data_IF_072889514702
#
_entry.id   IF_072889514702
#
_cell.length_a   1.000
_cell.length_b   1.000
_cell.length_c   1.000
_cell.angle_alpha   90.00
_cell.angle_beta   90.00
_cell.angle_gamma   90.00
#
_symmetry.space_group_name_H-M   'P 1'
#
loop_
_entity.id
_entity.type
_entity.pdbx_description
1 polymer ?
#
# COMPACT_ATOMS: atom_id res chain seq x y z
N UNK A 1 -14.12 16.49 -6.37
CA UNK A 1 -15.70 16.45 -6.32
C UNK A 1 -16.02 15.12 -7.08
N UNK A 2 -17.39 14.76 -6.64
CA UNK A 2 -18.00 13.85 -7.03
C UNK A 2 -17.35 13.01 -8.33
N UNK A 3 -17.50 13.85 -9.24
CA UNK A 3 -17.55 13.56 -10.54
C UNK A 3 -15.85 13.46 -11.40
N UNK A 4 -14.93 13.73 -10.25
CA UNK A 4 -13.57 13.56 -10.80
C UNK A 4 -12.94 11.83 -10.12
N UNK A 5 -14.29 11.40 -9.08
CA UNK A 5 -13.99 9.85 -8.53
C UNK A 5 -14.31 9.15 -9.53
N UNK A 6 -15.29 9.48 -10.26
CA UNK A 6 -16.10 8.92 -11.30
C UNK A 6 -14.87 8.37 -12.27
N UNK A 7 -14.43 8.98 -13.03
CA UNK A 7 -13.30 9.49 -14.08
C UNK A 7 -11.54 8.22 -13.28
N UNK A 8 -11.70 8.96 -12.15
CA UNK A 8 -10.28 8.44 -11.27
C UNK A 8 -10.40 6.86 -11.53
N UNK A 9 -11.50 6.34 -11.13
CA UNK A 9 -12.00 4.84 -11.10
C UNK A 9 -11.67 4.18 -12.63
N UNK A 10 -11.54 4.84 -13.44
CA UNK A 10 -11.34 3.96 -14.95
C UNK A 10 -10.04 3.74 -15.07
N UNK A 11 -9.00 4.71 -14.72
CA UNK A 11 -7.37 4.18 -14.74
C UNK A 11 -7.13 3.23 -13.27
N UNK A 12 -7.96 2.70 -12.72
CA UNK A 12 -7.68 1.95 -11.68
C UNK A 12 -7.11 0.46 -12.12
N UNK A 13 -7.94 0.15 -13.43
CA UNK A 13 -7.44 -1.25 -13.97
C UNK A 13 -6.08 -1.01 -14.32
N UNK A 14 -5.75 0.17 -15.47
CA UNK A 14 -4.59 0.55 -15.92
C UNK A 14 -3.36 0.89 -14.79
N UNK A 15 -3.64 1.42 -13.43
CA UNK A 15 -3.20 1.58 -12.63
C UNK A 15 -2.42 -0.12 -11.49
N UNK A 16 -3.53 -0.89 -11.43
CA UNK A 16 -3.14 -2.39 -11.59
C UNK A 16 -1.97 -2.99 -12.00
N UNK A 17 -2.81 -2.97 -13.21
CA UNK A 17 -1.61 -3.96 -14.49
C UNK A 17 -0.09 -3.29 -14.49
N UNK A 18 -0.37 -2.47 -14.33
CA UNK A 18 1.51 -1.38 -14.37
C UNK A 18 1.96 -1.78 -12.93
N UNK A 19 1.81 -1.94 -12.04
CA UNK A 19 2.33 -2.07 -10.60
C UNK A 19 2.46 -3.41 -10.76
N UNK A 20 1.73 -3.95 -11.22
CA UNK A 20 1.40 -5.69 -10.98
C UNK A 20 2.83 -6.27 -12.12
N UNK A 21 2.87 -5.99 -13.50
CA UNK A 21 3.44 -6.35 -14.47
C UNK A 21 4.55 -5.60 -15.40
N UNK A 22 4.63 -3.84 -14.61
CA UNK A 22 5.59 -3.26 -15.37
C UNK A 22 6.89 -2.92 -14.25
N UNK A 23 8.22 -3.58 -14.83
CA UNK A 23 9.02 -2.69 -14.39
C UNK A 23 9.37 -1.47 -14.12
N UNK A 24 9.50 -0.71 -13.55
CA UNK A 24 9.83 0.93 -13.92
C UNK A 24 10.40 1.37 -12.27
N UNK A 25 11.07 2.74 -12.57
CA UNK A 25 11.55 3.35 -11.55
C UNK A 25 10.80 3.71 -10.28
N UNK A 26 11.70 3.41 -9.54
CA UNK A 26 10.87 3.57 -7.66
C UNK A 26 9.80 4.98 -7.32
N UNK A 27 10.24 6.14 -8.41
CA UNK A 27 9.53 7.74 -8.25
C UNK A 27 8.05 7.21 -8.87
N UNK A 28 8.24 6.20 -10.10
CA UNK A 28 7.07 6.47 -11.11
C UNK A 28 5.99 4.96 -10.30
N UNK A 29 6.83 3.91 -9.84
CA UNK A 29 5.63 3.59 -8.98
C UNK A 29 5.26 4.21 -7.65
N UNK A 30 5.72 5.07 -6.76
CA UNK A 30 5.48 5.74 -5.51
C UNK A 30 4.03 6.78 -6.26
N UNK A 31 4.41 7.15 -7.27
CA UNK A 31 3.19 7.94 -8.11
C UNK A 31 1.85 7.28 -8.12
N UNK A 32 2.40 5.79 -8.58
CA UNK A 32 0.85 5.20 -8.69
C UNK A 32 0.50 4.84 -7.34
N UNK A 33 0.77 4.20 -6.48
CA UNK A 33 0.89 3.54 -5.01
C UNK A 33 -0.10 4.88 -4.50
N UNK A 34 0.56 6.17 -4.73
CA UNK A 34 -0.29 7.73 -4.57
C UNK A 34 -1.23 7.84 -4.43
N UNK A 35 -1.64 7.56 -6.26
CA UNK A 35 -2.82 7.27 -6.58
C UNK A 35 -3.91 6.14 -5.96
N UNK A 36 -3.76 5.18 -5.64
CA UNK A 36 -4.58 4.22 -4.92
C UNK A 36 -4.39 5.04 -3.51
N UNK A 37 -3.76 5.14 -2.88
CA UNK A 37 -4.28 6.11 -1.23
C UNK A 37 -4.98 6.59 -1.43
N UNK A 38 -5.18 7.81 -2.14
CA UNK A 38 -5.61 8.95 -3.20
C UNK A 38 -7.17 8.43 -3.15
N UNK A 39 -7.48 7.40 -3.87
CA UNK A 39 -9.10 6.91 -4.57
C UNK A 39 -9.43 6.25 -3.30
N UNK A 40 -8.76 5.82 -2.50
CA UNK A 40 -8.93 4.94 -1.38
C UNK A 40 -9.75 5.77 -0.02
N UNK A 41 -8.39 6.50 0.13
CA UNK A 41 -9.13 7.07 1.70
C UNK A 41 -10.09 8.15 1.72
N UNK A 42 -11.29 7.90 2.84
CA UNK A 42 -12.26 7.59 2.95
C UNK A 42 -13.47 7.17 2.31
N UNK A 43 -13.35 6.59 1.10
CA UNK A 43 -14.09 6.28 0.03
C UNK A 43 -14.36 4.90 -0.15
N UNK A 44 -15.61 4.00 0.45
CA UNK A 44 -15.40 2.88 0.25
C UNK A 44 -16.06 2.25 -0.67
N UNK A 45 -16.52 3.10 -1.56
CA UNK A 45 -16.92 2.98 -3.32
C UNK A 45 -15.35 2.23 -3.64
N UNK A 46 -14.18 3.12 -3.70
CA UNK A 46 -13.30 3.35 -4.73
C UNK A 46 -12.15 1.98 -3.50
N UNK A 47 -12.52 2.19 -1.88
CA UNK A 47 -11.59 0.15 -1.42
C UNK A 47 -12.39 -0.37 -1.81
N UNK A 48 -13.63 -0.81 -2.23
CA UNK A 48 -14.26 -2.21 -2.46
C UNK A 48 -13.79 -2.44 -3.97
N UNK A 49 -13.45 -1.34 -5.04
CA UNK A 49 -13.22 -1.28 -6.21
C UNK A 49 -11.40 -2.12 -6.17
N UNK A 50 -10.80 -1.32 -5.22
CA UNK A 50 -9.39 -1.61 -5.25
C UNK A 50 -9.02 -3.04 -4.79
N UNK A 51 -10.30 -3.82 -4.06
CA UNK A 51 -9.99 -4.78 -3.38
C UNK A 51 -10.12 -6.06 -4.95
N UNK A 52 -11.24 -5.25 -5.50
CA UNK A 52 -11.63 -6.29 -6.24
C UNK A 52 -10.53 -6.12 -7.32
N UNK A 53 -9.51 -5.61 -7.56
CA UNK A 53 -8.85 -4.86 -8.49
C UNK A 53 -7.56 -5.84 -8.15
N UNK A 54 -7.70 -6.52 -7.18
CA UNK A 54 -6.44 -7.37 -6.69
C UNK A 54 -5.29 -6.70 -6.08
N UNK A 55 -5.54 -5.36 -5.69
CA UNK A 55 -4.50 -3.85 -5.25
C UNK A 55 -3.59 -4.96 -4.26
N UNK A 56 -4.72 -5.80 -3.22
CA UNK A 56 -3.97 -5.79 -1.56
C UNK A 56 -2.24 -6.65 -1.91
N UNK A 57 -2.97 -7.98 -2.85
CA UNK A 57 -1.92 -8.73 -2.76
C UNK A 57 -1.11 -7.85 -3.78
N UNK A 58 -1.30 -7.17 -5.30
CA UNK A 58 0.10 -6.72 -5.86
C UNK A 58 1.13 -5.43 -4.81
N UNK A 59 0.29 -4.79 -4.12
CA UNK A 59 0.96 -3.83 -2.52
C UNK A 59 1.79 -5.47 -1.89
N UNK A 60 1.19 -5.68 -1.00
CA UNK A 60 2.07 -6.81 -0.20
C UNK A 60 2.92 -7.62 -1.23
N UNK A 61 3.47 -7.66 -2.77
CA UNK A 61 4.49 -8.27 -2.81
C UNK A 61 5.66 -7.22 -3.26
N UNK A 62 5.70 -5.85 -2.78
CA UNK A 62 6.34 -4.64 -2.46
C UNK A 62 7.05 -5.10 -1.44
N UNK A 63 6.66 -5.37 -0.55
CA UNK A 63 7.35 -5.86 0.86
C UNK A 63 8.38 -7.01 0.66
N UNK A 64 8.12 -7.82 0.08
CA UNK A 64 8.97 -9.50 -0.62
C UNK A 64 9.78 -8.93 -1.35
N UNK A 65 9.82 -7.45 -2.10
CA UNK A 65 10.93 -7.43 -3.08
C UNK A 65 12.10 -7.29 -2.39
N UNK A 66 13.19 -7.93 -2.47
CA UNK A 66 14.64 -7.45 -1.59
C UNK A 66 14.94 -6.20 -2.80
N UNK A 67 15.94 -5.53 -2.30
CA UNK A 67 16.88 -4.66 -3.41
C UNK A 67 18.04 -5.18 -2.72
N UNK A 68 18.93 -5.58 -3.82
CA UNK A 68 19.91 -6.70 -3.22
C UNK A 68 21.11 -5.14 -4.21
N UNK A 69 20.12 -4.05 -3.91
CA UNK A 69 21.30 -2.69 -4.22
C UNK A 69 22.27 -2.11 -3.17
N UNK A 70 23.65 -1.88 -2.99
CA UNK A 70 24.28 -1.93 -2.32
C UNK A 70 24.55 -0.02 -1.75
N UNK A 71 23.61 0.84 -2.98
CA UNK A 71 23.79 2.04 -3.43
C UNK A 71 22.75 2.66 -2.48
N UNK A 72 23.24 3.69 -1.44
CA UNK A 72 22.49 4.35 -0.50
C UNK A 72 20.97 4.72 -1.25
N UNK A 73 21.26 5.44 -2.20
CA UNK A 73 19.86 5.82 -2.93
C UNK A 73 18.50 4.75 -3.11
N UNK A 74 19.20 4.10 -4.18
CA UNK A 74 18.24 3.51 -4.41
C UNK A 74 17.85 2.31 -3.42
N UNK A 75 18.19 1.75 -2.59
CA UNK A 75 18.15 1.45 -1.10
C UNK A 75 16.89 2.26 -0.35
N UNK A 76 16.95 3.76 -0.35
CA UNK A 76 16.08 4.99 0.53
C UNK A 76 15.26 4.91 -0.62
N UNK A 77 15.18 4.76 -1.96
CA UNK A 77 13.97 4.78 -2.69
C UNK A 77 13.11 3.35 -2.83
N UNK A 78 13.54 2.25 -2.35
CA UNK A 78 13.19 0.96 -2.59
C UNK A 78 12.48 0.79 -0.97
N UNK A 79 12.73 1.83 -0.03
CA UNK A 79 12.02 1.87 1.44
C UNK A 79 10.88 2.91 1.28
N UNK A 80 11.50 3.86 0.55
CA UNK A 80 10.30 4.62 0.21
C UNK A 80 9.05 4.42 -0.11
N UNK A 81 9.16 3.48 -1.70
CA UNK A 81 8.17 2.64 -2.04
C UNK A 81 7.35 1.05 -1.17
N UNK A 82 7.87 1.00 -0.17
CA UNK A 82 7.31 0.42 1.37
C UNK A 82 6.74 1.36 2.24
N UNK A 83 7.29 2.99 2.47
CA UNK A 83 6.36 3.40 2.72
C UNK A 83 5.11 3.75 2.48
N UNK A 84 5.38 4.53 1.05
CA UNK A 84 3.63 4.49 0.50
C UNK A 84 3.31 3.53 0.21
N UNK A 85 3.57 2.44 0.45
CA UNK A 85 2.36 0.99 0.34
C UNK A 85 1.97 0.93 1.82
N UNK A 86 2.37 1.28 2.76
CA UNK A 86 1.61 0.90 4.34
C UNK A 86 0.78 1.97 4.39
N UNK A 87 1.29 3.42 3.34
CA UNK A 87 0.21 4.48 3.84
C UNK A 87 -1.07 3.91 2.86
N UNK A 88 -1.42 3.52 1.50
CA UNK A 88 -1.64 2.95 0.61
C UNK A 88 -3.00 1.93 0.96
N UNK A 89 -2.64 0.76 1.75
CA UNK A 89 -2.88 -0.19 2.74
C UNK A 89 -3.71 0.43 3.89
N UNK A 90 -3.15 1.51 4.52
CA UNK A 90 -4.21 2.54 5.71
C UNK A 90 -5.26 2.29 5.26
N UNK A 91 -5.06 3.54 3.85
CA UNK A 91 -6.66 4.04 3.31
C UNK A 91 -7.07 3.45 2.94
N UNK A 92 -6.85 2.05 2.34
CA UNK A 92 -7.84 0.99 2.24
C UNK A 92 -8.46 0.47 3.49
N UNK A 93 -7.71 0.23 4.52
CA UNK A 93 -8.81 -0.34 5.15
C UNK A 93 -9.34 1.11 6.31
N UNK A 94 -8.97 1.94 6.37
CA UNK A 94 -10.42 3.14 6.49
C UNK A 94 -11.62 2.66 6.75
N UNK A 95 -12.25 2.54 8.02
CA UNK A 95 -13.71 1.76 8.35
C UNK A 95 -13.98 0.72 6.99
N UNK A 96 -13.44 -0.15 6.86
CA UNK A 96 -13.32 -1.61 5.60
C UNK A 96 -12.58 -2.49 6.44
N UNK A 97 -13.44 -3.25 7.66
CA UNK A 97 -13.18 -4.46 7.52
C UNK A 97 -12.99 -5.51 7.31
N UNK A 98 -13.44 -5.79 5.72
CA UNK A 98 -13.27 -6.56 4.67
C UNK A 98 -11.89 -6.60 4.35
N UNK A 99 -11.09 -5.35 4.27
CA UNK A 99 -9.94 -5.01 3.64
C UNK A 99 -8.98 -5.41 4.87
N UNK A 100 -8.99 -5.46 6.06
CA UNK A 100 -8.68 -5.23 7.60
C UNK A 100 -8.25 -7.16 7.78
N UNK A 101 -9.29 -7.98 7.22
CA UNK A 101 -9.75 -9.21 7.19
C UNK A 101 -8.68 -9.64 6.09
N UNK A 102 -8.93 -9.57 4.61
CA UNK A 102 -7.66 -9.99 3.92
C UNK A 102 -6.26 -9.80 4.34
N UNK A 103 -6.39 -8.20 4.76
CA UNK A 103 -4.66 -8.20 5.26
C UNK A 103 -3.69 -9.26 6.62
N UNK A 104 -4.82 -9.96 7.36
CA UNK A 104 -4.52 -10.44 8.33
C UNK A 104 -4.31 -12.02 7.35
N UNK A 105 -5.10 -12.77 6.40
CA UNK A 105 -4.39 -13.84 5.82
C UNK A 105 -3.10 -14.12 5.03
N UNK A 106 -2.54 -12.61 4.55
CA UNK A 106 -1.19 -12.55 4.22
C UNK A 106 0.16 -12.71 5.75
N UNK A 107 0.15 -13.72 5.85
CA UNK A 107 1.02 -14.45 7.08
C UNK A 107 1.85 -13.86 6.79
N UNK A 108 3.03 -13.48 5.90
CA UNK A 108 4.60 -12.91 5.91
C UNK A 108 4.16 -11.42 5.74
N UNK A 109 3.00 -10.56 6.12
CA UNK A 109 2.55 -9.19 6.11
C UNK A 109 2.93 -8.60 7.51
N UNK A 110 2.68 -9.23 8.72
CA UNK A 110 3.32 -9.46 9.90
C UNK A 110 4.75 -8.94 9.93
N UNK A 111 5.36 -10.25 9.32
CA UNK A 111 6.69 -9.64 9.88
C UNK A 111 7.49 -8.42 8.84
N UNK A 112 7.00 -8.40 7.82
CA UNK A 112 7.21 -7.45 7.13
C UNK A 112 7.19 -5.79 7.33
N UNK A 113 5.94 -5.98 8.20
CA UNK A 113 5.41 -4.44 8.91
C UNK A 113 6.35 -4.51 10.53
N UNK A 114 6.51 -5.37 11.07
CA UNK A 114 7.26 -5.58 11.95
C UNK A 114 9.01 -4.53 11.95
N UNK A 115 9.11 -5.35 11.02
CA UNK A 115 10.66 -4.59 10.23
C UNK A 115 10.72 -3.53 9.85
N UNK A 116 9.65 -2.94 9.06
CA UNK A 116 9.06 -1.93 8.60
C UNK A 116 8.88 -0.43 9.71
N UNK A 117 8.61 -0.71 10.59
CA UNK A 117 8.07 -0.47 11.99
C UNK A 117 9.61 0.03 12.52
N UNK A 118 10.91 -0.41 12.85
CA UNK A 118 11.82 -0.16 12.86
C UNK A 118 12.58 1.00 12.09
N UNK A 119 12.36 1.02 11.08
CA UNK A 119 12.93 2.25 10.20
C UNK A 119 12.66 3.79 10.63
N UNK A 120 13.34 4.75 10.17
CA UNK A 120 13.06 6.10 10.35
C UNK A 120 12.29 6.49 9.77
N UNK A 121 10.48 6.91 9.91
CA UNK A 121 9.80 7.40 8.86
C UNK A 121 10.06 9.12 8.95
N UNK A 122 11.08 9.59 9.11
CA UNK A 122 11.62 11.06 8.65
C UNK A 122 10.72 11.92 7.75
N UNK A 123 9.86 12.60 8.06
CA UNK A 123 8.57 13.46 7.45
C UNK A 123 7.04 12.83 6.92
N UNK A 124 7.23 11.94 7.83
CA UNK A 124 5.94 11.25 7.78
C UNK A 124 4.95 11.41 8.95
N UNK A 125 3.87 11.82 8.81
CA UNK A 125 2.96 11.97 10.12
C UNK A 125 2.23 10.93 11.04
N UNK A 126 2.81 9.44 10.73
CA UNK A 126 2.83 8.52 11.74
C UNK A 126 3.99 7.38 11.20
N UNK A 127 3.71 6.09 11.78
CA UNK A 127 4.69 5.19 11.66
C UNK A 127 3.63 4.16 11.16
N UNK A 128 3.08 4.67 9.70
CA UNK A 128 2.30 3.57 9.26
C UNK A 128 2.13 2.14 8.90
N UNK A 129 3.58 1.20 9.21
CA UNK A 129 3.95 0.13 9.07
C UNK A 129 3.37 -0.48 10.59
N UNK A 130 3.66 0.36 11.81
CA UNK A 130 3.37 0.47 13.11
C UNK A 130 1.78 0.42 13.11
N UNK A 131 0.85 1.50 12.49
CA UNK A 131 -0.43 1.33 12.44
C UNK A 131 -0.71 -0.30 11.97
N UNK A 132 -0.33 -0.61 10.79
CA UNK A 132 -1.17 -1.64 10.60
C UNK A 132 -0.88 -2.79 10.89
N UNK A 133 0.42 -3.09 11.68
CA UNK A 133 1.01 -4.40 11.98
C UNK A 133 -0.36 -4.43 13.56
N UNK A 134 -0.47 -3.25 14.04
CA UNK A 134 -1.35 -3.22 15.40
C UNK A 134 -3.06 -3.72 14.76
N UNK A 135 -3.31 -2.87 13.50
CA UNK A 135 -4.69 -3.13 12.94
C UNK A 135 -5.06 -4.66 12.93
N UNK A 136 -3.94 -4.88 12.08
CA UNK A 136 -4.22 -6.30 11.82
C UNK A 136 -4.07 -7.28 12.96
N UNK A 137 -3.32 -7.21 13.99
CA UNK A 137 -2.78 -7.83 15.26
C UNK A 137 -4.19 -7.93 16.22
N UNK A 138 -4.60 -6.24 16.36
CA UNK A 138 -5.50 -6.09 17.28
C UNK A 138 -6.68 -7.00 17.12
N UNK A 139 -7.52 -7.18 16.41
CA UNK A 139 -8.46 -7.80 15.67
C UNK A 139 -8.85 -9.51 15.68
N UNK A 140 -8.45 -9.37 17.25
CA UNK A 140 -8.71 -10.80 17.61
C UNK A 140 -10.70 -10.75 17.87
N UNK A 141 -11.61 -11.73 16.92
CA UNK A 141 -12.41 -12.03 17.27
C UNK A 141 -12.84 -13.05 16.27
#
# INVERSE_FOLDING_TARGET
GPTAAIFATEYMEEVAYLLQNEEMEPKIKILLIQSVACWCYLNPVSQKKAKYMEFIPILISFFERRSDSTIKSEVHDNLLVKFWTCYALCAMTCNNLSVVSELKEHHALKYHLHVLAGHTWRGWSENFAEVLYFLIGLHRN
#
